data_IF_890184406644
#
_entry.id   IF_890184406644
#
_cell.length_a   1.000
_cell.length_b   1.000
_cell.length_c   1.000
_cell.angle_alpha   90.00
_cell.angle_beta   90.00
_cell.angle_gamma   90.00
#
_symmetry.space_group_name_H-M   'P 1'
#
loop_
_entity.id
_entity.type
_entity.pdbx_description
1 polymer ?
#
# COMPACT_ATOMS: atom_id res chain seq x y z
N UNK A 1 -10.02 3.70 14.91
CA UNK A 1 -10.16 5.22 13.71
C UNK A 1 -10.57 6.14 14.70
N UNK A 2 -10.56 7.79 14.78
CA UNK A 2 -10.92 8.80 15.24
C UNK A 2 -12.01 9.85 14.55
N UNK A 3 -13.63 9.08 14.00
CA UNK A 3 -14.62 9.55 13.52
C UNK A 3 -14.88 11.33 13.47
N UNK A 4 -14.75 11.64 14.86
CA UNK A 4 -14.46 13.07 14.80
C UNK A 4 -13.70 13.99 14.16
N UNK A 5 -12.53 13.57 13.47
CA UNK A 5 -11.79 13.94 12.83
C UNK A 5 -12.16 13.97 11.32
N UNK A 6 -12.92 13.21 10.83
CA UNK A 6 -13.68 13.07 9.20
C UNK A 6 -14.90 14.00 8.75
N UNK A 7 -14.87 15.52 10.10
CA UNK A 7 -16.43 16.14 9.67
C UNK A 7 -16.73 16.17 8.30
N UNK A 8 -18.51 15.98 8.26
CA UNK A 8 -18.64 15.94 6.69
C UNK A 8 -17.76 15.55 5.76
N UNK A 9 -17.25 14.63 5.92
CA UNK A 9 -17.02 13.15 5.19
C UNK A 9 -16.51 11.58 5.81
N UNK A 10 -17.50 11.04 4.62
CA UNK A 10 -17.80 9.85 5.39
C UNK A 10 -16.47 9.21 4.65
N UNK A 11 -15.94 8.13 5.44
CA UNK A 11 -14.75 7.06 5.56
C UNK A 11 -14.76 6.10 6.03
N UNK A 12 -14.37 4.64 5.58
CA UNK A 12 -14.62 3.75 6.03
C UNK A 12 -12.92 3.09 5.45
N UNK A 13 -13.08 2.28 6.34
CA UNK A 13 -11.80 1.77 7.10
C UNK A 13 -11.89 0.28 6.31
N UNK A 14 -10.88 -0.86 6.05
CA UNK A 14 -10.76 -1.63 5.76
C UNK A 14 -9.52 -2.55 5.62
N UNK A 15 -9.21 -3.08 6.69
CA UNK A 15 -7.83 -3.84 6.57
C UNK A 15 -8.02 -5.04 5.81
N UNK A 16 -6.62 -5.30 5.07
CA UNK A 16 -6.86 -6.88 4.46
C UNK A 16 -5.57 -7.28 5.03
N UNK A 17 -5.26 -9.16 4.80
CA UNK A 17 -4.50 -9.59 5.40
C UNK A 17 -4.83 -11.03 4.85
N UNK A 18 -3.28 -11.63 5.03
CA UNK A 18 -3.45 -13.34 4.67
C UNK A 18 -3.51 -13.88 5.45
N UNK A 19 -3.70 -15.20 5.71
CA UNK A 19 -3.40 -16.37 6.54
C UNK A 19 -2.08 -15.85 7.19
N UNK A 20 -1.99 -16.01 8.64
CA UNK A 20 -0.84 -16.17 9.36
C UNK A 20 0.00 -17.51 9.13
N UNK A 21 1.64 -17.02 8.91
CA UNK A 21 2.10 -18.44 8.80
C UNK A 21 3.32 -18.31 9.44
N UNK A 22 3.83 -19.62 9.68
CA UNK A 22 5.67 -19.40 10.43
C UNK A 22 6.59 -18.26 9.97
N UNK A 23 7.08 -17.78 10.54
CA UNK A 23 8.03 -16.92 10.20
C UNK A 23 8.93 -17.90 9.25
N UNK A 24 9.51 -17.30 8.43
CA UNK A 24 11.04 -18.24 8.25
C UNK A 24 12.02 -17.15 7.87
N UNK A 25 13.31 -18.28 8.68
CA UNK A 25 14.20 -17.74 9.24
C UNK A 25 15.12 -18.54 8.12
N UNK A 26 14.91 -18.91 7.27
CA UNK A 26 16.07 -19.13 6.19
C UNK A 26 16.28 -18.74 4.57
N UNK A 27 17.06 -18.12 4.25
CA UNK A 27 17.24 -17.43 2.98
C UNK A 27 16.55 -18.70 1.72
N UNK A 28 15.57 -18.05 1.14
CA UNK A 28 15.14 -19.07 -0.35
C UNK A 28 15.65 -18.16 -1.45
N UNK A 29 15.27 -19.30 -2.63
CA UNK A 29 15.69 -18.93 -3.70
C UNK A 29 14.19 -18.45 -4.60
N UNK A 30 14.31 -17.34 -4.98
CA UNK A 30 13.17 -16.59 -5.81
C UNK A 30 13.95 -16.24 -7.77
N UNK A 31 13.84 -17.82 -8.47
CA UNK A 31 14.31 -17.59 -9.76
C UNK A 31 15.56 -17.03 -10.29
N UNK A 32 16.52 -17.50 -8.73
CA UNK A 32 17.80 -17.79 -8.95
C UNK A 32 18.27 -16.22 -8.12
N UNK A 33 17.67 -15.84 -7.33
CA UNK A 33 17.78 -14.52 -6.52
C UNK A 33 17.60 -14.87 -4.79
N UNK A 34 18.88 -15.69 -4.36
CA UNK A 34 19.02 -15.94 -2.77
C UNK A 34 18.45 -14.41 -1.95
N UNK A 35 16.89 -14.44 -1.43
CA UNK A 35 15.94 -13.49 -0.67
C UNK A 35 16.20 -13.99 0.81
N UNK A 36 16.69 -12.96 1.70
CA UNK A 36 16.13 -13.25 2.71
C UNK A 36 14.61 -12.48 3.53
N UNK A 37 14.38 -13.43 4.36
CA UNK A 37 12.77 -13.35 5.14
C UNK A 37 12.88 -11.65 5.62
N UNK A 38 11.56 -10.85 5.39
CA UNK A 38 11.79 -9.79 5.77
C UNK A 38 11.11 -9.40 7.30
N UNK A 39 12.26 -8.63 8.26
CA UNK A 39 12.19 -8.84 9.26
C UNK A 39 11.12 -9.03 10.26
N UNK A 40 10.25 -8.01 9.82
CA UNK A 40 8.67 -7.91 10.64
C UNK A 40 7.76 -9.16 10.27
N UNK A 41 8.02 -10.32 9.24
CA UNK A 41 7.26 -11.78 9.41
C UNK A 41 7.38 -12.55 11.12
N UNK A 42 6.63 -11.70 11.58
CA UNK A 42 6.79 -11.87 12.62
C UNK A 42 7.41 -12.73 13.78
N UNK A 43 8.28 -12.43 14.45
CA UNK A 43 9.27 -12.94 15.43
C UNK A 43 8.13 -13.50 16.38
N UNK A 44 7.30 -14.04 16.65
CA UNK A 44 6.22 -14.37 17.50
C UNK A 44 6.51 -15.90 17.44
N UNK A 45 6.59 -16.14 19.01
CA UNK A 45 7.23 -17.79 18.87
C UNK A 45 5.41 -18.05 19.01
N UNK A 46 4.27 -17.41 18.35
CA UNK A 46 2.89 -17.86 18.47
C UNK A 46 2.65 -18.96 17.66
N UNK A 47 2.12 -20.42 17.22
CA UNK A 47 1.82 -20.98 16.81
C UNK A 47 0.70 -20.46 16.13
N UNK A 48 0.96 -20.80 14.97
CA UNK A 48 0.00 -20.42 13.18
C UNK A 48 -1.75 -20.47 14.05
N UNK A 49 -1.89 -21.62 14.18
CA UNK A 49 -3.03 -21.93 14.69
C UNK A 49 -3.54 -21.02 15.70
N UNK A 50 -2.80 -20.68 17.12
CA UNK A 50 -3.07 -19.38 17.83
C UNK A 50 -3.47 -18.23 17.12
N UNK A 51 -2.49 -17.42 16.06
CA UNK A 51 -2.06 -16.52 15.73
C UNK A 51 -4.12 -16.19 14.72
N UNK A 52 -3.80 -17.50 13.90
CA UNK A 52 -5.43 -17.71 13.24
C UNK A 52 -6.57 -17.25 13.89
N UNK A 53 -6.72 -17.95 15.11
CA UNK A 53 -7.71 -17.96 16.25
C UNK A 53 -7.69 -16.62 16.72
N UNK A 54 -6.94 -15.66 16.88
CA UNK A 54 -6.99 -14.51 17.25
C UNK A 54 -7.68 -13.72 15.74
N UNK A 55 -6.68 -13.94 14.75
CA UNK A 55 -7.57 -12.92 13.36
C UNK A 55 -9.00 -13.53 13.45
N UNK A 56 -9.29 -14.35 13.57
CA UNK A 56 -10.87 -14.72 13.31
C UNK A 56 -11.77 -14.14 14.66
N UNK A 57 -10.91 -14.25 15.42
CA UNK A 57 -11.65 -13.26 16.92
C UNK A 57 -11.76 -12.01 16.24
N UNK A 58 -10.76 -11.56 16.06
CA UNK A 58 -10.80 -10.16 15.69
C UNK A 58 -11.77 -9.68 14.67
N UNK A 59 -11.64 -10.42 13.56
CA UNK A 59 -12.66 -10.49 12.24
C UNK A 59 -14.18 -10.04 12.71
N UNK A 60 -14.63 -10.97 14.17
CA UNK A 60 -16.08 -11.45 14.56
C UNK A 60 -16.37 -10.08 15.14
N UNK A 61 -15.57 -9.46 15.68
CA UNK A 61 -15.84 -8.21 16.56
C UNK A 61 -15.50 -7.01 16.24
N UNK A 62 -14.76 -6.61 14.97
CA UNK A 62 -14.62 -5.22 14.57
C UNK A 62 -14.88 -5.32 13.09
N UNK A 63 -15.43 -6.33 12.39
CA UNK A 63 -16.11 -6.62 11.14
C UNK A 63 -15.68 -5.68 10.17
N UNK A 64 -14.38 -5.38 9.93
CA UNK A 64 -13.49 -4.52 9.19
C UNK A 64 -12.45 -4.73 8.21
N UNK A 65 -12.13 -6.64 8.36
CA UNK A 65 -11.21 -7.38 7.75
C UNK A 65 -11.70 -7.87 6.70
N UNK A 66 -10.59 -8.04 5.11
CA UNK A 66 -10.73 -9.00 4.52
C UNK A 66 -9.78 -9.87 4.61
N UNK A 67 -9.79 -10.89 4.58
CA UNK A 67 -9.12 -11.92 4.75
C UNK A 67 -8.85 -12.97 3.64
N UNK A 68 -7.62 -12.96 2.78
CA UNK A 68 -7.56 -14.16 1.82
C UNK A 68 -6.52 -15.23 2.35
N UNK A 69 -6.96 -16.29 1.22
CA UNK A 69 -6.48 -17.61 1.62
C UNK A 69 -5.01 -17.47 0.72
N UNK A 70 -4.10 -16.94 1.43
CA UNK A 70 -2.61 -16.77 0.91
C UNK A 70 -2.16 -16.95 2.36
N UNK A 71 -0.55 -17.36 2.59
CA UNK A 71 0.52 -16.81 3.44
C UNK A 71 0.40 -15.34 3.43
N UNK A 72 0.38 -14.74 4.46
CA UNK A 72 0.75 -13.10 4.86
C UNK A 72 1.90 -12.86 4.77
N UNK A 73 2.65 -12.74 3.43
CA UNK A 73 3.98 -12.80 3.92
C UNK A 73 4.68 -11.46 2.62
N UNK A 74 5.61 -11.04 2.95
CA UNK A 74 6.61 -9.85 1.96
C UNK A 74 6.24 -9.94 0.53
N UNK A 75 6.45 -11.24 0.36
CA UNK A 75 6.70 -11.70 -1.27
C UNK A 75 5.14 -12.02 -1.70
N UNK A 76 3.97 -12.27 -0.78
CA UNK A 76 2.55 -12.51 -1.19
C UNK A 76 2.08 -10.98 -1.25
N UNK A 77 2.52 -9.82 -1.04
CA UNK A 77 1.61 -8.54 -0.83
C UNK A 77 0.85 -8.37 -2.41
N UNK A 78 1.12 -8.74 -3.32
CA UNK A 78 1.25 -8.87 -4.63
C UNK A 78 -0.53 -9.41 -4.80
N UNK A 79 -0.64 -11.26 -4.12
CA UNK A 79 -2.07 -11.45 -3.91
C UNK A 79 -2.50 -10.31 -2.87
N UNK A 80 -2.31 -9.72 -2.00
CA UNK A 80 -3.36 -8.91 -1.19
C UNK A 80 -3.61 -7.94 -1.84
N UNK A 81 -2.73 -7.08 -2.37
CA UNK A 81 -3.37 -6.35 -3.28
C UNK A 81 -4.49 -7.04 -4.62
N UNK A 82 -4.38 -7.75 -5.50
CA UNK A 82 -5.35 -8.86 -6.13
C UNK A 82 -6.44 -9.15 -5.44
N UNK A 83 -6.60 -9.37 -4.22
CA UNK A 83 -7.77 -9.54 -3.31
C UNK A 83 -8.17 -8.65 -3.28
N UNK A 84 -7.51 -7.44 -2.96
CA UNK A 84 -7.77 -5.95 -2.71
C UNK A 84 -8.93 -5.07 -3.64
N UNK A 85 -8.28 -5.16 -4.91
CA UNK A 85 -8.92 -4.93 -6.30
C UNK A 85 -10.06 -5.33 -6.50
N UNK A 86 -9.98 -6.96 -6.65
CA UNK A 86 -10.73 -7.84 -6.64
C UNK A 86 -12.40 -7.45 -6.07
N UNK A 87 -12.10 -7.07 -4.70
CA UNK A 87 -13.14 -7.12 -3.66
C UNK A 87 -13.50 -5.56 -4.24
N UNK A 88 -13.25 -4.67 -4.14
CA UNK A 88 -13.63 -3.17 -4.31
C UNK A 88 -14.43 -3.52 -5.57
N UNK A 89 -13.82 -3.98 -6.34
CA UNK A 89 -14.66 -4.10 -7.88
C UNK A 89 -16.13 -4.69 -8.28
N UNK A 90 -15.74 -5.87 -6.87
CA UNK A 90 -16.92 -6.82 -6.80
C UNK A 90 -18.14 -6.00 -6.03
N UNK A 91 -17.58 -5.86 -5.10
CA UNK A 91 -18.24 -5.25 -3.64
C UNK A 91 -18.84 -3.86 -3.54
N UNK A 92 -17.89 -3.50 -4.09
CA UNK A 92 -18.14 -1.51 -3.72
C UNK A 92 -18.07 -0.77 -4.52
N UNK A 93 -18.78 -1.25 -5.73
CA UNK A 93 -19.29 -0.66 -6.79
C UNK A 93 -20.11 0.37 -6.78
N UNK A 94 -19.96 1.96 -6.65
CA UNK A 94 -20.39 2.62 -6.33
C UNK A 94 -20.62 3.30 -4.98
N UNK A 95 -19.53 2.44 -3.94
CA UNK A 95 -20.18 3.05 -2.80
C UNK A 95 -19.23 4.23 -2.42
N UNK A 96 -18.02 4.88 -3.29
CA UNK A 96 -17.15 5.66 -3.07
C UNK A 96 -16.81 6.04 -4.40
N UNK A 97 -15.98 7.60 -4.32
CA UNK A 97 -15.53 7.98 -5.78
C UNK A 97 -14.18 7.46 -6.24
N UNK A 98 -13.08 7.25 -4.91
CA UNK A 98 -12.14 7.21 -4.60
C UNK A 98 -11.98 6.15 -3.18
N UNK A 99 -10.86 5.18 -3.74
CA UNK A 99 -10.34 4.58 -2.91
C UNK A 99 -8.53 5.31 -2.16
N UNK A 100 -8.17 4.97 -1.26
CA UNK A 100 -7.19 5.39 -0.57
C UNK A 100 -6.36 4.02 0.17
N UNK A 101 -5.31 4.12 -0.40
CA UNK A 101 -4.43 2.72 0.29
C UNK A 101 -3.48 3.23 0.58
N UNK A 102 -2.76 2.54 1.86
CA UNK A 102 -2.22 2.86 3.06
C UNK A 102 -1.20 1.50 3.60
N UNK A 103 -0.20 1.98 3.59
CA UNK A 103 0.63 0.88 4.64
C UNK A 103 0.53 0.99 5.95
N UNK A 104 0.86 -0.20 6.66
CA UNK A 104 0.39 -0.07 8.47
C UNK A 104 1.44 0.69 8.88
N UNK A 105 2.48 1.38 8.59
CA UNK A 105 3.90 2.13 9.04
C UNK A 105 3.41 3.40 8.88
N UNK A 106 2.04 3.43 7.66
CA UNK A 106 2.45 5.11 7.57
C UNK A 106 0.64 5.81 8.10
N UNK A 107 0.80 6.83 8.56
CA UNK A 107 -0.59 7.45 8.68
C UNK A 107 -1.06 8.15 7.99
N UNK A 108 -2.31 9.53 8.43
CA UNK A 108 -3.18 10.27 7.51
C UNK A 108 -2.96 11.39 8.33
N UNK A 109 -3.46 12.16 7.32
CA UNK A 109 -3.86 13.58 8.31
C UNK A 109 -5.60 14.15 7.75
N UNK A 110 -6.45 13.52 8.29
CA UNK A 110 -7.04 13.90 8.02
C UNK A 110 -7.92 14.89 7.44
N UNK A 111 -7.53 16.06 7.78
CA UNK A 111 -7.68 17.42 7.49
C UNK A 111 -7.48 18.08 5.88
N UNK A 112 -5.80 17.36 5.71
CA UNK A 112 -5.64 17.22 4.38
C UNK A 112 -6.44 16.29 3.42
N UNK A 113 -6.25 15.28 3.74
CA UNK A 113 -6.75 13.96 2.87
C UNK A 113 -8.56 14.95 2.61
N UNK A 114 -9.25 15.67 3.15
CA UNK A 114 -10.71 16.22 3.19
C UNK A 114 -10.26 16.72 1.92
N UNK A 115 -9.12 17.95 2.29
CA UNK A 115 -8.77 18.64 1.61
C UNK A 115 -8.57 18.58 -0.04
N UNK A 116 -7.93 17.67 -0.11
CA UNK A 116 -7.16 17.07 -1.34
C UNK A 116 -8.64 17.29 -1.85
N UNK A 117 -9.16 15.87 -1.24
CA UNK A 117 -10.13 15.31 -2.06
C UNK A 117 -11.86 16.28 -2.84
N UNK A 118 -12.07 17.30 -1.78
CA UNK A 118 -12.33 18.76 -1.81
C UNK A 118 -12.21 19.42 -3.86
N UNK A 119 -10.88 19.50 -3.61
CA UNK A 119 -9.94 20.14 -4.36
C UNK A 119 -10.45 19.61 -5.85
N UNK A 120 -10.36 17.83 -6.08
CA UNK A 120 -10.40 17.78 -7.22
C UNK A 120 -11.68 17.66 -7.94
N UNK A 121 -11.97 18.03 -9.22
CA UNK A 121 -13.26 17.81 -9.94
C UNK A 121 -14.09 16.45 -9.85
N UNK A 122 -15.27 16.41 -9.72
CA UNK A 122 -15.66 15.45 -9.58
C UNK A 122 -15.82 14.68 -10.72
N UNK A 123 -15.88 15.18 -11.78
CA UNK A 123 -15.66 14.64 -12.90
C UNK A 123 -14.62 13.72 -13.44
N UNK A 124 -13.45 13.99 -12.71
CA UNK A 124 -12.05 13.43 -12.82
C UNK A 124 -12.02 12.25 -11.57
N UNK A 125 -12.64 11.98 -10.47
CA UNK A 125 -12.04 11.48 -9.35
C UNK A 125 -11.87 9.98 -9.89
N UNK A 126 -12.97 9.29 -10.76
CA UNK A 126 -13.48 8.52 -10.80
C UNK A 126 -12.33 7.70 -11.60
N UNK A 127 -11.42 8.43 -12.23
CA UNK A 127 -10.00 8.06 -13.12
C UNK A 127 -8.67 8.42 -12.52
N UNK A 128 -8.58 9.09 -11.27
CA UNK A 128 -7.70 9.65 -10.77
C UNK A 128 -6.43 8.10 -10.26
N UNK A 129 -5.28 8.59 -11.04
CA UNK A 129 -4.23 7.69 -10.18
C UNK A 129 -3.58 8.39 -9.80
N UNK A 130 -3.46 8.79 -8.46
CA UNK A 130 -2.32 9.72 -7.56
C UNK A 130 -1.46 8.68 -6.52
N UNK A 131 -0.50 9.37 -6.21
CA UNK A 131 0.23 8.66 -4.97
C UNK A 131 1.35 9.17 -4.95
N UNK A 132 1.87 8.47 -3.49
CA UNK A 132 3.56 8.89 -3.62
C UNK A 132 4.70 8.85 -4.66
N UNK A 133 5.54 9.64 -4.26
CA UNK A 133 6.43 9.79 -5.63
C UNK A 133 6.96 8.51 -5.75
N UNK A 134 6.93 8.54 -7.20
CA UNK A 134 7.09 6.94 -7.99
C UNK A 134 9.03 6.28 -7.43
N UNK A 135 9.02 5.68 -6.53
CA UNK A 135 10.65 4.66 -6.46
C UNK A 135 11.13 5.64 -7.38
N UNK A 136 13.09 4.68 -7.50
CA UNK A 136 13.27 4.28 -8.33
C UNK A 136 12.95 3.33 -9.10
N UNK A 137 12.65 3.89 -10.51
CA UNK A 137 12.05 2.93 -11.24
C UNK A 137 13.39 1.99 -12.43
N UNK A 138 14.36 2.07 -11.61
CA UNK A 138 15.77 0.78 -12.05
C UNK A 138 15.50 -0.40 -11.25
N UNK A 139 15.28 -1.38 -12.40
CA UNK A 139 15.15 -2.56 -12.07
C UNK A 139 16.80 -3.18 -11.22
N UNK A 140 16.45 -3.63 -10.04
CA UNK A 140 17.53 -4.15 -9.36
C UNK A 140 17.90 -5.56 -9.66
N UNK A 141 19.00 -6.01 -10.21
CA UNK A 141 19.82 -6.70 -10.27
C UNK A 141 20.93 -7.36 -8.78
N UNK A 142 20.61 -8.60 -8.70
CA UNK A 142 21.27 -9.26 -7.86
C UNK A 142 23.18 -8.96 -7.73
N UNK A 143 23.54 -8.09 -6.87
CA UNK A 143 25.07 -7.23 -6.84
C UNK A 143 25.72 -8.05 -5.46
N UNK A 144 26.75 -8.46 -5.29
CA UNK A 144 27.44 -8.74 -4.31
C UNK A 144 28.41 -7.28 -3.37
N UNK A 145 27.56 -6.47 -3.99
CA UNK A 145 27.90 -4.84 -2.89
C UNK A 145 26.60 -3.92 -2.37
N UNK A 146 25.43 -4.32 -2.85
CA UNK A 146 24.04 -4.49 -2.27
C UNK A 146 24.02 -3.68 -1.03
N UNK A 147 24.32 -2.27 -0.52
CA UNK A 147 23.61 -2.09 0.82
C UNK A 147 22.43 -2.28 1.46
N UNK A 148 21.42 -2.61 0.30
CA UNK A 148 19.94 -2.65 0.73
C UNK A 148 19.41 -4.06 0.95
N UNK A 149 20.31 -5.12 0.81
CA UNK A 149 20.13 -6.38 0.88
C UNK A 149 19.42 -6.93 -0.47
N UNK A 150 19.10 -8.21 -0.93
CA UNK A 150 18.53 -8.82 -1.79
C UNK A 150 17.22 -8.59 -1.91
N UNK A 151 16.45 -8.30 -1.60
CA UNK A 151 14.70 -7.91 -1.07
C UNK A 151 14.25 -7.46 -2.07
N UNK A 152 14.53 -6.61 -2.78
CA UNK A 152 13.97 -6.23 -4.25
C UNK A 152 15.06 -6.44 -5.08
N UNK A 153 16.20 -7.15 -5.36
CA UNK A 153 16.52 -7.49 -6.55
C UNK A 153 15.77 -8.62 -7.10
N UNK A 154 15.78 -9.03 -8.24
CA UNK A 154 15.34 -9.61 -9.41
C UNK A 154 16.31 -9.95 -10.89
N UNK A 155 16.49 -11.62 -10.74
CA UNK A 155 17.05 -12.28 -11.47
C UNK A 155 16.65 -11.40 -12.96
N UNK A 156 17.17 -11.52 -14.32
CA UNK A 156 16.75 -11.70 -15.73
C UNK A 156 15.73 -12.50 -16.02
N UNK A 157 15.83 -13.66 -15.49
CA UNK A 157 14.87 -14.81 -15.30
C UNK A 157 13.84 -13.62 -15.12
N UNK A 158 13.60 -13.71 -14.13
CA UNK A 158 11.92 -13.25 -13.55
C UNK A 158 11.24 -11.71 -14.64
N UNK A 159 12.30 -10.83 -14.30
CA UNK A 159 12.52 -9.42 -15.32
C UNK A 159 13.36 -9.17 -16.10
N UNK A 160 13.62 -9.19 -17.78
CA UNK A 160 14.74 -9.07 -18.62
C UNK A 160 14.67 -7.35 -18.81
N UNK A 161 13.44 -6.93 -18.34
CA UNK A 161 13.85 -5.25 -18.13
C UNK A 161 14.71 -4.78 -17.28
N UNK A 162 15.57 -3.65 -18.19
CA UNK A 162 15.97 -2.72 -16.53
C UNK A 162 15.83 -1.39 -15.95
N UNK A 163 14.06 -1.53 -16.29
CA UNK A 163 13.32 -0.36 -15.89
C UNK A 163 11.37 -0.85 -15.82
N UNK A 164 11.40 -0.82 -14.83
CA UNK A 164 9.73 -0.66 -14.88
C UNK A 164 9.19 0.57 -15.57
N UNK A 165 8.10 -0.08 -15.43
CA UNK A 165 6.87 1.14 -15.86
C UNK A 165 6.39 2.20 -14.87
N UNK A 166 6.14 3.09 -14.95
CA UNK A 166 5.26 4.14 -13.68
C UNK A 166 4.33 3.87 -12.74
N UNK A 167 5.02 3.45 -11.49
CA UNK A 167 4.32 3.36 -10.16
C UNK A 167 4.32 3.75 -9.47
N UNK A 168 3.02 4.34 -8.06
CA UNK A 168 3.56 5.15 -7.22
C UNK A 168 4.15 3.76 -5.76
N UNK A 169 5.25 4.54 -4.87
CA UNK A 169 5.45 3.57 -3.82
C UNK A 169 4.43 3.14 -3.40
N UNK A 170 4.69 1.93 -2.59
CA UNK A 170 3.54 1.08 -1.79
C UNK A 170 2.96 2.01 -0.45
N UNK A 171 3.90 2.42 -0.07
CA UNK A 171 3.33 3.69 1.08
C UNK A 171 1.81 4.00 1.34
N UNK A 172 1.67 4.95 0.17
CA UNK A 172 0.10 4.87 -0.20
C UNK A 172 0.41 6.01 -1.84
N UNK A 173 -1.37 5.51 -1.54
CA UNK A 173 -1.64 5.79 -3.28
C UNK A 173 -3.61 6.24 -3.04
N UNK A 174 -3.76 6.98 -4.00
CA UNK A 174 -5.12 7.08 -4.07
C UNK A 174 -5.79 6.95 -5.84
N UNK A 175 -6.89 6.02 -5.68
CA UNK A 175 -7.71 5.36 -7.03
C UNK A 175 -8.69 5.79 -7.31
N UNK A 176 -9.30 6.33 -8.22
CA UNK A 176 -10.63 6.60 -8.29
C UNK A 176 -11.13 4.96 -8.67
N UNK A 177 -12.68 5.12 -8.92
CA UNK A 177 -13.22 3.82 -8.40
C UNK A 177 -13.08 3.05 -10.09
N UNK A 178 -13.37 3.66 -10.68
CA UNK A 178 -13.32 3.60 -12.47
C UNK A 178 -11.87 2.72 -12.74
N UNK A 179 -11.34 3.43 -12.33
CA UNK A 179 -9.88 2.98 -12.60
C UNK A 179 -9.22 1.96 -11.89
N UNK A 180 -9.93 1.50 -10.12
CA UNK A 180 -9.98 0.37 -9.57
C UNK A 180 -10.17 -0.86 -10.14
N UNK A 181 -11.87 -0.88 -10.91
CA UNK A 181 -12.43 -1.53 -11.80
C UNK A 181 -11.68 -2.07 -13.02
N UNK A 182 -11.37 -1.08 -13.63
CA UNK A 182 -10.63 -1.62 -14.61
C UNK A 182 -9.38 -2.25 -14.42
N UNK A 183 -8.81 -1.70 -13.36
CA UNK A 183 -7.42 -1.82 -13.03
C UNK A 183 -7.91 -3.93 -12.48
N UNK A 184 -8.51 -4.08 -11.83
CA UNK A 184 -9.12 -5.70 -11.38
C UNK A 184 -9.31 -6.24 -12.56
N UNK A 185 -9.72 -5.95 -13.78
CA UNK A 185 -10.13 -7.02 -14.91
C UNK A 185 -8.61 -6.89 -15.44
N UNK A 186 -7.94 -6.02 -15.62
CA UNK A 186 -6.66 -5.88 -16.09
C UNK A 186 -5.87 -7.01 -15.42
N UNK A 187 -5.81 -7.23 -13.88
CA UNK A 187 -4.89 -7.75 -13.14
C UNK A 187 -4.86 -9.43 -13.38
N UNK A 188 -6.22 -9.49 -14.06
CA UNK A 188 -6.40 -11.22 -14.08
C UNK A 188 -5.50 -11.49 -15.49
N UNK A 189 -5.55 -10.62 -16.60
CA UNK A 189 -4.62 -10.68 -17.48
C UNK A 189 -3.18 -10.31 -17.33
N UNK A 190 -2.82 -9.98 -16.44
CA UNK A 190 -1.76 -9.74 -16.57
C UNK A 190 -0.74 -10.98 -15.47
N UNK A 191 0.71 -11.06 -16.15
CA UNK A 191 1.83 -12.12 -15.39
C UNK A 191 1.37 -11.70 -13.88
N UNK A 192 1.63 -12.79 -13.34
CA UNK A 192 1.88 -12.58 -11.87
C UNK A 192 3.41 -11.79 -11.43
N UNK A 193 3.69 -11.11 -10.95
CA UNK A 193 5.06 -10.49 -10.31
C UNK A 193 5.03 -10.43 -8.83
N UNK A 194 6.03 -10.63 -8.00
CA UNK A 194 5.72 -10.70 -6.70
C UNK A 194 6.16 -9.37 -5.89
N UNK A 195 6.63 -8.07 -6.41
CA UNK A 195 6.55 -6.65 -5.99
C UNK A 195 5.24 -6.10 -6.32
N UNK A 196 4.61 -6.03 -5.66
CA UNK A 196 3.33 -4.91 -6.11
C UNK A 196 2.67 -4.17 -6.26
N UNK A 197 3.79 -2.99 -5.83
CA UNK A 197 4.08 -1.59 -6.41
C UNK A 197 4.33 -1.69 -8.08
N UNK A 198 5.33 -2.35 -8.48
CA UNK A 198 5.96 -2.34 -9.33
C UNK A 198 5.23 -3.60 -10.22
N UNK A 199 4.00 -4.48 -9.80
CA UNK A 199 3.17 -5.09 -10.36
C UNK A 199 2.14 -3.80 -11.22
N UNK A 200 1.75 -3.30 -9.82
CA UNK A 200 0.52 -2.40 -10.80
C UNK A 200 1.30 -1.13 -11.41
N UNK A 201 2.30 -0.87 -11.45
CA UNK A 201 3.12 0.01 -12.50
C UNK A 201 3.18 -1.23 -13.99
N UNK A 202 2.79 -2.30 -13.79
CA UNK A 202 2.61 -3.22 -15.36
C UNK A 202 1.06 -3.22 -15.82
N UNK A 203 0.30 -3.31 -14.70
CA UNK A 203 -1.28 -2.79 -14.91
C UNK A 203 -1.83 -1.74 -14.90
N UNK A 204 -0.92 -0.71 -14.93
CA UNK A 204 -1.37 0.91 -15.45
C UNK A 204 -0.79 0.89 -16.76
N UNK A 205 0.40 0.68 -17.15
CA UNK A 205 0.85 0.57 -18.65
C UNK A 205 -0.36 -0.12 -19.52
N UNK A 206 -0.59 -1.08 -18.93
CA UNK A 206 -2.25 -2.53 -19.79
C UNK A 206 -2.75 -1.36 -20.04
N UNK A 207 -3.79 -0.47 -18.88
CA UNK A 207 -4.58 -0.03 -19.61
C UNK A 207 -4.18 1.53 -19.62
N UNK A 208 -3.55 2.28 -20.30
CA UNK A 208 -2.60 3.18 -20.59
C UNK A 208 -3.07 4.18 -19.26
N UNK A 209 -2.78 3.91 -18.14
CA UNK A 209 -3.25 4.80 -17.08
C UNK A 209 -2.05 5.61 -16.38
N UNK A 210 -1.69 6.89 -16.56
CA UNK A 210 -0.91 7.61 -16.09
C UNK A 210 -0.96 8.08 -14.51
N UNK A 211 0.16 7.39 -14.08
CA UNK A 211 0.39 7.98 -12.31
C UNK A 211 0.89 9.37 -12.55
N UNK A 212 -0.05 10.11 -11.35
CA UNK A 212 0.62 11.28 -10.62
C UNK A 212 0.85 11.16 -9.47
N UNK A 213 2.19 12.06 -9.20
CA UNK A 213 2.88 12.09 -8.03
C UNK A 213 1.96 13.17 -7.19
N UNK A 214 1.71 12.98 -6.29
CA UNK A 214 0.86 13.85 -4.71
C UNK A 214 1.74 14.21 -4.23
N UNK A 215 2.92 15.56 -4.40
CA UNK A 215 3.62 16.16 -3.31
C UNK A 215 3.30 16.15 -1.83
N UNK A 216 2.07 15.99 -1.52
CA UNK A 216 1.83 15.92 -0.57
C UNK A 216 1.55 14.68 0.62
N UNK A 217 1.88 13.65 -0.31
CA UNK A 217 1.87 12.18 0.21
C UNK A 217 3.71 11.83 0.12
N UNK A 218 3.98 11.88 1.22
CA UNK A 218 5.28 11.09 1.73
C UNK A 218 5.75 10.37 1.94
N UNK A 219 6.92 9.53 1.15
CA UNK A 219 7.62 8.37 1.34
C UNK A 219 8.36 8.77 2.60
N UNK A 220 9.01 9.67 2.88
CA UNK A 220 10.17 10.18 3.86
C UNK A 220 9.90 11.05 4.45
N UNK A 221 10.35 11.88 5.67
CA UNK A 221 10.02 13.42 6.38
C UNK A 221 11.43 14.35 5.70
N UNK A 222 12.59 13.96 4.95
CA UNK A 222 13.39 14.77 4.86
C UNK A 222 13.36 15.81 4.49
N UNK A 223 12.40 16.55 4.01
CA UNK A 223 12.22 17.55 3.65
C UNK A 223 10.39 18.20 3.78
N UNK A 224 10.02 18.22 4.97
CA UNK A 224 8.88 18.64 5.32
C UNK A 224 9.00 20.58 5.25
N UNK A 225 8.84 21.17 4.22
CA UNK A 225 8.65 22.99 4.46
C UNK A 225 6.97 23.35 4.82
N UNK A 226 5.83 22.76 4.76
CA UNK A 226 4.70 22.63 5.32
C UNK A 226 3.88 21.16 5.89
N UNK A 227 3.32 21.42 7.22
CA UNK A 227 2.91 20.05 7.51
C UNK A 227 1.48 19.97 7.27
N UNK A 228 0.93 21.65 7.02
CA UNK A 228 -0.47 21.53 7.11
C UNK A 228 -1.18 21.21 5.57
N UNK A 229 0.30 20.72 4.83
CA UNK A 229 0.04 20.05 3.51
C UNK A 229 -0.12 18.91 3.67
N UNK A 230 0.57 18.25 4.56
CA UNK A 230 0.93 16.64 4.62
C UNK A 230 -0.12 15.98 4.52
N UNK A 231 -0.77 14.88 3.65
CA UNK A 231 -1.79 14.28 3.60
C UNK A 231 -1.15 12.63 4.45
N UNK A 232 -0.12 12.13 4.13
CA UNK A 232 0.70 11.22 4.53
C UNK A 232 1.88 11.14 4.48
N UNK A 233 2.52 10.34 5.62
CA UNK A 233 3.59 10.38 6.30
C UNK A 233 3.88 9.10 7.09
N UNK A 234 5.32 8.30 7.41
CA UNK A 234 5.42 7.35 8.22
C UNK A 234 4.86 7.57 9.45
N UNK A 235 4.17 7.10 10.13
CA UNK A 235 3.46 6.87 11.70
C UNK A 235 4.57 7.23 12.61
N UNK A 236 5.74 7.04 12.51
CA UNK A 236 6.48 7.33 13.47
C UNK A 236 6.65 8.43 13.68
N UNK A 237 6.24 9.84 13.02
CA UNK A 237 6.52 10.69 12.52
C UNK A 237 4.85 11.67 12.81
N UNK A 238 4.05 11.15 12.36
CA UNK A 238 2.85 11.40 12.10
C UNK A 238 2.43 11.63 13.87
N UNK A 239 2.51 10.47 14.07
CA UNK A 239 1.61 10.36 15.60
C UNK A 239 2.54 11.01 16.92
N UNK A 240 3.75 11.70 16.42
CA UNK A 240 4.30 12.29 17.37
C UNK A 240 3.73 14.00 17.11
N UNK A 241 3.59 14.07 16.06
CA UNK A 241 2.90 15.34 15.45
C UNK A 241 1.91 15.72 15.81
N UNK A 242 0.90 14.81 15.47
CA UNK A 242 -0.24 15.15 15.19
C UNK A 242 -1.16 15.28 16.73
N UNK A 243 -2.37 16.38 17.35
CA UNK A 243 -2.92 16.09 18.35
C UNK A 243 -4.04 15.51 17.82
N UNK A 244 -4.42 13.95 18.31
CA UNK A 244 -5.52 13.23 17.38
C UNK A 244 -7.00 13.67 17.85
N UNK A 245 -7.07 14.25 19.09
CA UNK A 245 -7.85 15.21 19.69
C UNK A 245 -8.83 16.25 18.47
N UNK A 246 -7.82 16.92 18.19
CA UNK A 246 -8.34 18.09 17.30
C UNK A 246 -7.98 18.28 16.02
N UNK A 247 -7.10 16.92 15.27
CA UNK A 247 -6.33 16.86 14.00
C UNK A 247 -5.80 17.98 13.47
N UNK A 248 -5.03 18.63 14.14
CA UNK A 248 -3.82 19.66 13.96
C UNK A 248 -2.37 18.49 14.11
N UNK A 249 -1.84 19.39 12.95
CA UNK A 249 -0.48 19.02 13.28
C UNK A 249 0.63 19.58 13.90
N UNK A 250 1.76 19.34 15.13
CA UNK A 250 2.49 20.33 15.75
C UNK A 250 3.83 20.37 15.40
N UNK A 251 4.95 20.73 14.56
CA UNK A 251 5.93 20.37 14.44
C UNK A 251 7.19 20.29 15.84
N UNK A 252 6.40 21.14 17.18
CA UNK A 252 7.36 21.32 18.29
C UNK A 252 7.41 19.41 19.07
N UNK A 253 7.01 18.70 18.04
CA UNK A 253 6.68 17.44 18.66
C UNK A 253 7.69 16.21 17.75
N UNK A 254 8.10 16.79 16.62
CA UNK A 254 9.10 16.07 15.89
C UNK A 254 10.61 16.35 15.99
#
# INVERSE_FOLDING_TARGET
MQQKLWRNFRVQFTFVTGMPTEARHEKYDLDGVWIQPYNRENQTNQSTLEATQKLLQESDVHRDLLIGNFNDTYYNLTLKLMLTFRWIAAFCKHQASVYLFLDDDYSLVPTSVIRLIRKIPFTVRSCLNGGTASPDLIVRHPSESSSWGDRWSVSTNELPWNRYPSYSSGAAYILGAELVTDAAIAMAFTRYYRLDDAYLGFVWNKIDSRVYTIRQMKHTMDNLTNPSEVITAPSIYVDKAMDWNTGMMHMSRL
#
